data_IF_986764796292
#
_entry.id   IF_986764796292
#
_cell.length_a   1.000
_cell.length_b   1.000
_cell.length_c   1.000
_cell.angle_alpha   90.00
_cell.angle_beta   90.00
_cell.angle_gamma   90.00
#
_symmetry.space_group_name_H-M   'P 1'
#
loop_
_entity.id
_entity.type
_entity.pdbx_description
1 polymer ?
#
# COMPACT_ATOMS: atom_id res chain seq x y z
N UNK A 1 -22.82 -20.04 -16.44
CA UNK A 1 -21.77 -19.49 -15.22
C UNK A 1 -20.59 -20.26 -14.46
N UNK A 2 -19.65 -19.42 -15.80
CA UNK A 2 -18.37 -20.36 -15.68
C UNK A 2 -17.39 -19.50 -14.10
N UNK A 3 -17.17 -20.26 -13.31
CA UNK A 3 -15.83 -19.44 -12.12
C UNK A 3 -14.75 -20.15 -12.64
N UNK A 4 -13.91 -18.88 -12.74
CA UNK A 4 -12.25 -19.22 -12.58
C UNK A 4 -12.28 -19.47 -11.75
N UNK A 5 -11.39 -20.24 -11.87
CA UNK A 5 -10.26 -20.98 -10.39
C UNK A 5 -8.61 -20.71 -10.70
N UNK A 6 -8.15 -19.63 -10.43
CA UNK A 6 -6.63 -19.02 -10.54
C UNK A 6 -6.20 -19.71 -9.00
N UNK A 7 -5.84 -21.00 -8.99
CA UNK A 7 -4.96 -21.35 -8.00
C UNK A 7 -3.78 -21.47 -8.60
N UNK A 8 -3.55 -19.84 -8.06
CA UNK A 8 -1.56 -19.71 -7.69
C UNK A 8 -1.28 -20.14 -6.58
N UNK A 9 -0.66 -21.39 -6.40
CA UNK A 9 0.73 -20.98 -5.21
C UNK A 9 0.16 -21.17 -4.22
N UNK A 10 -0.17 -22.41 -3.26
CA UNK A 10 0.38 -22.75 -2.47
C UNK A 10 0.78 -23.95 -2.53
N UNK A 11 2.58 -24.25 -3.33
CA UNK A 11 3.24 -25.27 -2.61
C UNK A 11 3.38 -24.72 -1.35
N UNK A 12 3.82 -25.69 -0.46
CA UNK A 12 4.23 -26.17 0.66
C UNK A 12 5.58 -25.47 0.56
N UNK A 13 6.08 -24.17 1.72
CA UNK A 13 7.11 -23.55 2.10
C UNK A 13 7.18 -24.59 3.20
N UNK A 14 8.09 -25.75 3.46
CA UNK A 14 8.68 -26.00 4.40
C UNK A 14 9.88 -24.96 4.17
N UNK A 15 10.47 -24.68 5.58
CA UNK A 15 11.28 -23.83 5.87
C UNK A 15 12.01 -24.02 4.72
N UNK A 16 12.85 -22.50 3.98
CA UNK A 16 13.57 -22.45 3.20
C UNK A 16 14.50 -21.26 3.13
N UNK A 17 15.52 -21.25 3.89
CA UNK A 17 16.65 -20.38 3.47
C UNK A 17 16.98 -19.92 2.23
N UNK A 18 17.23 -19.22 1.93
CA UNK A 18 17.12 -18.91 0.01
C UNK A 18 17.67 -19.45 -0.45
N UNK A 19 18.09 -19.42 -2.12
CA UNK A 19 18.84 -19.27 -3.22
C UNK A 19 18.02 -19.36 -4.34
N UNK A 20 18.34 -18.29 -5.13
CA UNK A 20 17.83 -18.10 -6.69
C UNK A 20 17.92 -18.77 -7.80
N UNK A 21 17.13 -19.55 -8.00
CA UNK A 21 17.37 -20.40 -9.74
C UNK A 21 16.03 -20.01 -10.46
N UNK A 22 16.67 -19.94 -11.51
CA UNK A 22 15.39 -19.28 -12.82
C UNK A 22 14.59 -20.67 -13.03
N UNK A 23 13.43 -19.97 -13.46
CA UNK A 23 12.32 -21.22 -13.83
C UNK A 23 12.40 -21.82 -15.44
N UNK A 24 12.45 -22.86 -15.22
CA UNK A 24 12.57 -23.66 -16.22
C UNK A 24 11.16 -24.15 -16.34
N UNK A 25 10.60 -24.39 -17.87
CA UNK A 25 9.15 -24.72 -17.99
C UNK A 25 8.87 -26.06 -16.90
N UNK A 26 7.72 -26.68 -16.72
CA UNK A 26 7.38 -27.66 -16.20
C UNK A 26 7.10 -28.78 -17.10
N UNK A 27 8.37 -29.80 -16.68
CA UNK A 27 7.70 -31.02 -17.94
C UNK A 27 6.04 -31.83 -17.33
N UNK A 28 6.02 -31.84 -18.23
CA UNK A 28 4.46 -32.97 -17.80
C UNK A 28 4.71 -34.15 -17.03
N UNK A 29 4.52 -33.85 -15.67
CA UNK A 29 5.31 -35.14 -15.12
C UNK A 29 3.75 -36.38 -15.66
N UNK A 30 3.93 -37.46 -15.80
CA UNK A 30 3.46 -38.30 -15.51
C UNK A 30 3.03 -38.97 -14.16
N UNK A 31 1.79 -39.14 -13.77
CA UNK A 31 1.18 -39.44 -12.86
C UNK A 31 1.76 -40.69 -13.01
N UNK A 32 1.92 -41.30 -11.86
CA UNK A 32 2.41 -42.66 -11.74
C UNK A 32 0.97 -43.69 -11.24
N UNK A 33 0.30 -44.54 -12.09
CA UNK A 33 -0.48 -45.28 -11.33
C UNK A 33 0.22 -46.10 -10.02
N UNK A 34 -0.32 -45.78 -8.78
CA UNK A 34 -0.30 -46.00 -7.51
C UNK A 34 -0.56 -47.55 -7.39
N UNK A 35 -0.36 -48.49 -8.25
CA UNK A 35 -0.49 -49.57 -7.89
C UNK A 35 -0.05 -50.22 -6.81
N UNK A 36 -0.46 -49.78 -5.89
CA UNK A 36 0.16 -49.81 -4.45
C UNK A 36 -0.79 -51.62 -3.58
N UNK A 37 -0.55 -52.14 -3.43
CA UNK A 37 -1.47 -53.31 -2.33
C UNK A 37 -1.52 -52.43 -1.32
N UNK A 38 -2.81 -52.52 -0.99
CA UNK A 38 -3.53 -51.86 0.44
C UNK A 38 -3.05 -53.21 1.32
N UNK A 39 -2.05 -51.90 2.16
CA UNK A 39 -1.62 -52.81 3.62
C UNK A 39 -3.36 -52.67 4.33
N UNK A 40 -3.65 -53.72 4.67
CA UNK A 40 -5.18 -53.82 5.51
C UNK A 40 -4.39 -52.89 7.09
N UNK A 41 -4.77 -51.79 7.21
CA UNK A 41 -4.39 -51.22 8.40
C UNK A 41 -4.18 -49.64 8.18
N UNK A 42 -3.93 -48.70 6.89
CA UNK A 42 -3.54 -47.56 6.75
C UNK A 42 -4.84 -46.64 6.95
N UNK A 43 -4.45 -45.38 8.00
CA UNK A 43 -5.48 -45.26 8.13
C UNK A 43 -5.42 -43.53 7.84
N UNK A 44 -6.59 -43.06 7.82
CA UNK A 44 -6.45 -41.45 6.57
C UNK A 44 -5.58 -40.77 7.73
N UNK A 45 -5.63 -40.61 8.88
CA UNK A 45 -4.42 -40.48 9.84
C UNK A 45 -3.40 -40.55 9.12
N UNK A 46 -2.76 -41.54 8.71
CA UNK A 46 -1.65 -41.93 8.52
C UNK A 46 -1.06 -41.28 6.73
N UNK A 47 -2.37 -41.01 6.44
CA UNK A 47 -2.05 -40.30 4.80
C UNK A 47 -1.93 -38.97 4.80
N UNK A 48 -2.76 -38.90 5.94
CA UNK A 48 -2.31 -37.15 5.80
C UNK A 48 -1.19 -36.45 6.46
N UNK A 49 -0.32 -37.41 7.44
CA UNK A 49 0.85 -37.15 8.43
C UNK A 49 2.13 -37.60 6.82
N UNK A 50 1.81 -38.10 5.67
CA UNK A 50 2.30 -38.40 5.15
C UNK A 50 2.58 -37.25 3.85
N UNK A 51 3.86 -36.44 3.69
CA UNK A 51 3.87 -35.46 2.52
C UNK A 51 3.89 -35.86 0.95
N UNK A 52 3.83 -36.88 0.88
CA UNK A 52 3.64 -37.84 -0.86
C UNK A 52 2.04 -37.76 -0.79
N UNK A 53 1.39 -38.51 0.05
CA UNK A 53 -0.27 -39.24 0.07
C UNK A 53 -1.13 -37.94 0.83
N UNK A 54 -0.42 -36.79 1.56
CA UNK A 54 -1.33 -36.09 2.32
C UNK A 54 -2.26 -35.13 1.39
N UNK A 55 -1.57 -34.76 0.10
CA UNK A 55 -3.23 -34.06 -1.06
C UNK A 55 -3.88 -34.47 -1.36
N UNK A 56 -3.72 -36.32 -1.72
CA UNK A 56 -4.58 -37.04 -2.67
C UNK A 56 -5.68 -37.67 -1.47
N UNK A 57 -5.37 -37.60 0.06
CA UNK A 57 -5.95 -37.94 0.79
C UNK A 57 -6.90 -36.74 1.21
N UNK A 58 -6.32 -35.82 1.46
CA UNK A 58 -7.30 -34.46 1.03
C UNK A 58 -8.16 -34.32 0.34
N UNK A 59 -8.06 -34.14 -0.46
CA UNK A 59 -8.80 -34.48 -1.90
C UNK A 59 -9.95 -34.80 -2.18
N UNK A 60 -9.77 -36.26 -1.25
CA UNK A 60 -11.05 -37.49 -0.99
C UNK A 60 -12.05 -37.05 -0.01
N UNK A 61 -11.16 -36.27 1.36
CA UNK A 61 -12.33 -35.87 1.99
C UNK A 61 -13.13 -34.83 1.40
N UNK A 62 -12.38 -34.03 0.78
CA UNK A 62 -12.46 -32.92 0.68
C UNK A 62 -14.26 -33.06 -0.62
N UNK A 63 -13.57 -33.96 -1.41
CA UNK A 63 -14.78 -34.00 -2.48
C UNK A 63 -15.56 -34.81 -1.69
N UNK A 64 -16.20 -35.52 -0.64
CA UNK A 64 -16.85 -36.61 0.00
C UNK A 64 -17.75 -35.25 1.08
N UNK A 65 -17.42 -33.75 1.28
CA UNK A 65 -17.48 -33.37 2.70
C UNK A 65 -17.06 -33.41 3.83
N UNK A 66 -16.47 -34.63 4.24
CA UNK A 66 -16.45 -35.21 5.55
C UNK A 66 -15.78 -34.43 6.19
N UNK A 67 -16.91 -33.66 6.79
CA UNK A 67 -16.52 -32.40 8.15
C UNK A 67 -16.04 -33.34 9.01
N UNK A 68 -17.20 -34.10 9.54
CA UNK A 68 -16.65 -34.91 10.73
C UNK A 68 -14.90 -35.50 10.81
N UNK A 69 -14.38 -36.19 10.03
CA UNK A 69 -13.19 -36.56 9.93
C UNK A 69 -12.42 -35.95 10.20
N UNK A 70 -12.58 -34.40 9.12
CA UNK A 70 -11.66 -33.49 9.55
C UNK A 70 -11.64 -32.51 10.37
N UNK A 71 -12.98 -32.57 11.09
CA UNK A 71 -13.07 -31.82 12.22
C UNK A 71 -11.96 -32.75 13.97
N UNK A 72 -12.61 -34.39 13.41
CA UNK A 72 -11.94 -35.26 14.53
C UNK A 72 -10.19 -34.82 14.59
N UNK A 73 -10.00 -34.98 13.68
CA UNK A 73 -8.23 -35.25 13.43
C UNK A 73 -7.79 -33.62 13.24
N UNK A 74 -8.28 -32.76 13.13
CA UNK A 74 -8.19 -31.27 13.72
C UNK A 74 -7.95 -30.66 15.02
N UNK A 75 -9.06 -31.28 15.64
CA UNK A 75 -9.19 -30.87 17.50
C UNK A 75 -8.33 -32.15 17.60
N UNK A 76 -8.36 -33.54 17.74
CA UNK A 76 -8.04 -34.33 18.35
C UNK A 76 -6.47 -35.03 18.33
N UNK A 77 -5.91 -34.90 16.88
CA UNK A 77 -4.61 -35.68 16.14
C UNK A 77 -3.65 -35.38 17.52
N UNK A 78 -2.55 -35.82 17.44
CA UNK A 78 -1.25 -35.56 17.97
C UNK A 78 -0.55 -35.02 16.80
N UNK A 79 -0.39 -35.23 15.67
CA UNK A 79 0.16 -35.12 14.57
C UNK A 79 0.00 -33.81 13.65
N UNK A 80 0.68 -32.38 14.10
CA UNK A 80 0.21 -31.61 14.04
C UNK A 80 0.71 -31.31 12.24
N UNK A 81 1.63 -31.93 11.46
CA UNK A 81 0.79 -32.00 9.71
C UNK A 81 -0.24 -32.65 9.24
N UNK A 82 -0.78 -33.24 10.12
CA UNK A 82 -2.36 -34.06 10.05
C UNK A 82 -3.40 -33.02 10.16
N UNK A 83 -3.30 -32.44 11.59
CA UNK A 83 -4.35 -31.06 11.60
C UNK A 83 -3.80 -29.90 10.99
N UNK A 84 -3.04 -29.75 10.13
CA UNK A 84 -2.71 -29.01 9.16
C UNK A 84 -3.44 -28.69 7.87
N UNK A 85 -3.60 -29.83 7.76
CA UNK A 85 -4.22 -30.90 6.04
C UNK A 85 -5.81 -30.60 6.58
N UNK A 86 -6.15 -31.16 7.90
CA UNK A 86 -7.80 -31.15 8.45
C UNK A 86 -8.21 -29.61 8.38
N UNK A 87 -7.74 -28.76 8.83
CA UNK A 87 -7.70 -27.35 8.70
C UNK A 87 -7.91 -26.92 6.88
N UNK A 88 -7.27 -27.04 6.32
CA UNK A 88 -7.13 -27.04 4.98
C UNK A 88 -8.25 -27.25 4.25
N UNK A 89 -8.81 -28.72 4.70
CA UNK A 89 -10.09 -29.27 4.19
C UNK A 89 -11.31 -28.93 4.10
N UNK A 90 -11.16 -28.75 5.77
CA UNK A 90 -12.30 -27.60 6.30
C UNK A 90 -12.50 -26.69 5.40
N UNK A 91 -11.21 -25.57 5.20
CA UNK A 91 -11.64 -24.45 4.59
C UNK A 91 -11.55 -24.55 2.65
N UNK A 92 -11.45 -25.92 2.47
CA UNK A 92 -11.80 -26.17 1.01
C UNK A 92 -13.25 -26.30 0.39
N UNK A 93 -13.66 -26.63 1.95
CA UNK A 93 -15.24 -27.49 1.79
C UNK A 93 -16.25 -25.95 2.26
N UNK A 94 -15.64 -25.09 2.43
CA UNK A 94 -16.14 -23.57 2.83
C UNK A 94 -17.67 -23.56 3.18
N UNK A 95 -18.67 -24.73 3.59
CA UNK A 95 -19.84 -24.49 4.06
C UNK A 95 -20.00 -24.07 5.46
N UNK A 96 -21.47 -23.24 5.84
CA UNK A 96 -21.52 -22.94 7.20
C UNK A 96 -21.17 -24.06 8.66
N UNK A 97 -20.93 -25.18 7.87
CA UNK A 97 -20.77 -26.15 9.30
C UNK A 97 -18.92 -26.35 8.96
N UNK A 98 -19.01 -26.28 8.40
CA UNK A 98 -16.77 -26.25 8.43
C UNK A 98 -16.65 -24.89 9.17
N UNK A 99 -17.35 -23.81 8.44
CA UNK A 99 -16.83 -23.01 8.82
C UNK A 99 -17.07 -22.69 10.92
N UNK A 100 -18.26 -23.50 11.71
CA UNK A 100 -18.04 -23.67 12.50
C UNK A 100 -17.09 -24.25 13.56
N UNK A 101 -16.99 -25.30 12.67
CA UNK A 101 -15.21 -26.10 13.09
C UNK A 101 -14.44 -24.73 12.96
N UNK A 102 -13.90 -24.64 12.31
CA UNK A 102 -12.77 -23.43 12.13
C UNK A 102 -12.76 -22.65 13.21
N UNK A 103 -14.00 -21.69 13.18
CA UNK A 103 -14.16 -20.93 14.20
C UNK A 103 -13.58 -21.29 15.87
N UNK A 104 -14.55 -22.68 16.02
CA UNK A 104 -13.92 -23.35 17.67
C UNK A 104 -12.82 -23.35 17.45
N UNK A 105 -12.35 -24.13 16.36
CA UNK A 105 -10.63 -24.47 16.79
C UNK A 105 -9.86 -23.38 16.83
N UNK A 106 -9.86 -22.03 16.69
CA UNK A 106 -9.61 -20.58 16.30
C UNK A 106 -9.69 -20.53 18.34
N UNK A 107 -10.85 -20.08 18.89
CA UNK A 107 -11.38 -20.32 19.76
C UNK A 107 -11.03 -20.91 20.85
N UNK A 108 -11.14 -22.13 20.78
CA UNK A 108 -10.28 -23.27 21.59
C UNK A 108 -8.98 -22.66 22.38
N UNK A 109 -8.76 -22.72 23.67
CA UNK A 109 -7.57 -22.38 24.05
C UNK A 109 -6.79 -23.87 24.26
N UNK A 110 -7.68 -24.60 24.40
CA UNK A 110 -7.12 -26.41 24.36
C UNK A 110 -6.03 -26.72 22.90
N UNK A 111 -6.47 -26.02 22.00
CA UNK A 111 -5.82 -26.04 20.85
C UNK A 111 -4.17 -25.25 21.29
N UNK A 112 -3.05 -25.75 20.49
CA UNK A 112 -2.15 -25.12 19.79
C UNK A 112 -2.04 -24.16 19.75
N UNK A 113 -1.36 -23.13 19.42
CA UNK A 113 -1.48 -21.47 19.09
C UNK A 113 -1.28 -21.48 17.78
N UNK A 114 -0.22 -22.46 16.91
CA UNK A 114 -0.12 -22.51 15.60
C UNK A 114 -1.63 -22.66 15.28
N UNK A 115 -1.93 -24.26 15.28
CA UNK A 115 -3.39 -24.80 14.88
C UNK A 115 -4.49 -23.39 14.89
N UNK A 116 -4.70 -23.29 15.74
CA UNK A 116 -5.65 -21.40 16.24
C UNK A 116 -5.43 -20.84 14.53
N UNK A 117 -3.93 -20.42 14.87
CA UNK A 117 -3.30 -19.41 13.59
C UNK A 117 -3.80 -19.70 12.39
N UNK A 118 -3.69 -21.05 12.15
CA UNK A 118 -4.53 -21.60 10.77
C UNK A 118 -5.79 -21.74 10.22
N UNK A 119 -6.66 -22.01 11.74
CA UNK A 119 -8.24 -21.92 11.28
C UNK A 119 -8.20 -20.76 11.50
N UNK A 120 -7.49 -19.35 12.19
CA UNK A 120 -8.05 -18.09 11.73
C UNK A 120 -7.64 -17.86 10.38
N UNK A 121 -6.37 -18.13 9.88
CA UNK A 121 -6.13 -17.73 8.50
C UNK A 121 -7.33 -18.82 7.04
N UNK A 122 -7.19 -20.07 7.59
CA UNK A 122 -8.72 -20.60 6.86
C UNK A 122 -9.94 -19.57 6.12
N UNK A 123 -10.38 -19.03 8.24
CA UNK A 123 -11.38 -18.46 7.77
C UNK A 123 -11.22 -17.13 7.33
N UNK A 124 -10.29 -16.86 7.26
CA UNK A 124 -9.97 -15.31 6.62
C UNK A 124 -9.62 -15.90 4.96
N UNK A 125 -9.63 -16.85 4.35
CA UNK A 125 -9.31 -17.17 3.13
C UNK A 125 -11.10 -17.52 2.57
N UNK A 126 -11.69 -17.85 3.51
CA UNK A 126 -13.29 -18.43 2.87
C UNK A 126 -13.85 -17.10 2.96
N UNK A 127 -13.62 -15.94 3.62
CA UNK A 127 -14.53 -14.38 3.47
C UNK A 127 -14.91 -14.45 1.95
N UNK A 128 -16.20 -13.38 1.78
CA UNK A 128 -16.66 -12.94 0.03
C UNK A 128 -16.77 -11.55 0.30
N UNK A 129 -16.73 -11.22 1.10
CA UNK A 129 -16.75 -9.29 1.60
C UNK A 129 -15.72 -8.59 2.77
N UNK A 130 -15.88 -7.49 2.40
CA UNK A 130 -14.81 -6.54 2.91
C UNK A 130 -15.55 -6.61 4.43
N UNK A 131 -16.30 -6.38 4.79
CA UNK A 131 -16.71 -6.14 6.04
C UNK A 131 -16.44 -7.36 7.18
N UNK A 132 -16.61 -8.66 6.12
CA UNK A 132 -16.48 -10.13 7.12
C UNK A 132 -14.92 -9.85 7.54
N UNK A 133 -14.19 -9.55 6.48
CA UNK A 133 -13.10 -9.37 6.61
C UNK A 133 -11.97 -8.37 7.29
N UNK A 134 -12.64 -7.12 7.52
CA UNK A 134 -12.56 -6.33 8.43
C UNK A 134 -12.88 -6.77 10.23
N UNK A 135 -14.08 -7.21 10.12
CA UNK A 135 -14.00 -7.67 11.20
C UNK A 135 -13.14 -9.48 12.18
N UNK A 136 -12.45 -10.27 10.71
CA UNK A 136 -11.56 -10.96 10.76
C UNK A 136 -9.89 -10.09 11.27
N UNK A 137 -9.57 -8.78 10.38
CA UNK A 137 -8.31 -7.68 10.90
C UNK A 137 -8.04 -7.87 12.34
N UNK A 138 -9.37 -7.71 12.75
CA UNK A 138 -9.27 -7.39 14.59
C UNK A 138 -8.74 -8.67 15.02
N UNK A 139 -8.36 -9.95 14.41
CA UNK A 139 -7.74 -11.04 15.20
C UNK A 139 -6.22 -10.88 15.44
N UNK A 140 -6.03 -10.16 13.83
CA UNK A 140 -4.44 -9.73 13.96
C UNK A 140 -3.70 -9.60 15.51
N UNK A 141 -4.04 -8.87 16.16
CA UNK A 141 -3.52 -8.21 17.62
C UNK A 141 -3.26 -9.84 18.34
N UNK A 142 -4.31 -10.71 18.16
CA UNK A 142 -3.83 -12.02 18.85
C UNK A 142 -3.30 -13.03 17.97
N UNK A 143 -3.23 -13.04 16.77
CA UNK A 143 -2.60 -13.76 15.79
C UNK A 143 -1.64 -13.07 14.45
N UNK A 144 -0.47 -12.42 15.13
CA UNK A 144 0.50 -11.82 14.23
C UNK A 144 0.55 -12.17 12.89
N UNK A 145 0.92 -13.83 12.74
CA UNK A 145 0.51 -14.61 11.33
C UNK A 145 -0.40 -14.14 10.61
N UNK A 146 -1.45 -13.56 10.23
CA UNK A 146 -2.26 -13.10 9.48
C UNK A 146 -2.34 -11.89 8.86
N UNK A 147 -0.89 -11.40 8.94
CA UNK A 147 -0.79 -10.20 7.89
C UNK A 147 -0.99 -10.33 6.64
N UNK A 148 -0.55 -11.59 6.31
CA UNK A 148 -0.19 -12.17 5.02
C UNK A 148 -1.69 -12.66 4.81
N UNK A 149 -2.09 -13.33 5.07
CA UNK A 149 -3.84 -14.08 4.83
C UNK A 149 -4.47 -12.99 4.12
N UNK A 150 -4.60 -11.95 5.16
CA UNK A 150 -5.70 -10.59 5.55
C UNK A 150 -5.15 -9.82 3.82
N UNK A 151 -3.79 -9.69 3.97
CA UNK A 151 -3.41 -8.60 2.81
C UNK A 151 -3.85 -9.42 1.46
N UNK A 152 -3.43 -10.92 1.44
CA UNK A 152 -4.27 -11.39 0.41
C UNK A 152 -5.50 -11.68 -0.09
N UNK A 153 -6.10 -11.83 0.97
CA UNK A 153 -8.02 -11.44 0.69
C UNK A 153 -8.01 -10.30 0.31
N UNK A 154 -7.60 -9.39 0.89
CA UNK A 154 -7.79 -7.94 0.51
C UNK A 154 -7.47 -7.08 -1.37
N UNK A 155 -6.63 -8.02 -1.08
CA UNK A 155 -5.75 -7.64 -2.65
C UNK A 155 -7.40 -8.71 -3.68
N UNK A 156 -7.22 -10.06 -3.19
CA UNK A 156 -8.74 -10.86 -3.90
C UNK A 156 -9.55 -9.97 -4.04
N UNK A 157 -10.25 -9.22 -2.86
CA UNK A 157 -11.56 -8.68 -2.76
C UNK A 157 -11.63 -6.74 -3.81
N UNK A 158 -10.34 -6.14 -3.55
CA UNK A 158 -10.26 -5.09 -4.09
C UNK A 158 -9.91 -5.16 -5.51
N UNK A 159 -9.64 -5.78 -5.95
CA UNK A 159 -8.66 -6.20 -7.10
C UNK A 159 -9.72 -5.11 -8.32
N UNK A 160 -10.81 -5.06 -8.32
CA UNK A 160 -11.23 -4.53 -9.43
C UNK A 160 -11.73 -2.70 -8.42
N UNK A 161 -11.26 -2.52 -7.18
CA UNK A 161 -11.13 -1.01 -6.93
C UNK A 161 -10.75 -0.21 -7.62
N UNK A 162 -10.93 1.06 -8.32
CA UNK A 162 -10.11 2.37 -8.33
C UNK A 162 -9.21 2.64 -7.34
N UNK A 163 -7.92 3.34 -7.90
CA UNK A 163 -6.98 4.06 -6.82
C UNK A 163 -7.77 4.96 -6.27
N UNK A 164 -8.76 5.45 -6.84
CA UNK A 164 -9.56 6.49 -6.02
C UNK A 164 -10.69 6.20 -4.25
N UNK A 165 -11.04 4.90 -5.23
CA UNK A 165 -11.85 4.25 -3.62
C UNK A 165 -11.20 3.31 -3.20
N UNK A 166 -9.72 3.02 -3.43
CA UNK A 166 -8.92 2.48 -2.01
C UNK A 166 -8.53 3.80 -1.27
N UNK A 167 -7.89 5.14 -2.18
CA UNK A 167 -8.00 6.31 -1.15
C UNK A 167 -8.76 6.78 -0.53
N UNK A 168 -10.00 6.48 -0.39
CA UNK A 168 -11.59 7.08 0.25
C UNK A 168 -10.92 6.25 1.35
N UNK A 169 -11.27 5.06 1.33
CA UNK A 169 -11.02 3.35 2.20
C UNK A 169 -9.84 3.90 3.03
N UNK A 170 -8.92 4.11 3.41
CA UNK A 170 -7.63 4.40 3.77
C UNK A 170 -8.41 5.40 4.88
N UNK A 171 -9.27 6.35 4.94
CA UNK A 171 -9.58 7.32 5.71
C UNK A 171 -10.35 6.20 6.81
N UNK A 172 -10.58 5.34 6.77
CA UNK A 172 -11.40 4.82 7.84
C UNK A 172 -10.58 3.70 8.34
N UNK A 173 -10.29 4.30 9.37
CA UNK A 173 -9.15 3.52 10.16
C UNK A 173 -9.30 2.06 10.40
N UNK A 174 -10.07 1.35 10.51
CA UNK A 174 -10.20 -0.11 10.14
C UNK A 174 -9.80 -0.52 9.30
N UNK A 175 -10.78 0.09 8.02
CA UNK A 175 -10.30 -0.46 6.41
C UNK A 175 -9.11 -0.03 6.37
N UNK A 176 -7.86 0.30 6.61
CA UNK A 176 -6.26 1.41 6.87
C UNK A 176 -5.71 0.11 6.94
N UNK A 177 -5.62 -0.27 7.80
CA UNK A 177 -4.69 -1.73 7.32
C UNK A 177 -4.95 -2.58 6.12
N UNK A 178 -6.00 -2.88 6.04
CA UNK A 178 -6.17 -4.28 5.17
C UNK A 178 -5.30 -3.14 3.56
N UNK A 179 -6.05 -1.64 3.37
CA UNK A 179 -6.13 -1.46 2.08
C UNK A 179 -4.68 -0.47 1.59
N UNK A 180 -4.24 -0.09 2.81
CA UNK A 180 -2.62 0.24 3.05
C UNK A 180 -1.13 -0.29 1.90
N UNK A 181 -1.26 -2.00 2.17
CA UNK A 181 -0.66 -2.81 1.38
C UNK A 181 -1.33 -3.11 0.09
N UNK A 182 -2.59 -2.93 -0.66
CA UNK A 182 -2.89 -2.95 -1.89
C UNK A 182 -2.90 -1.96 -2.68
N UNK A 183 -3.15 -0.52 -1.96
CA UNK A 183 -2.20 1.12 -2.55
C UNK A 183 -1.31 1.01 -3.06
N UNK A 184 -0.10 0.63 -2.04
CA UNK A 184 1.46 0.08 -2.47
C UNK A 184 2.00 -0.64 -3.26
N UNK A 185 1.07 -1.46 -3.23
CA UNK A 185 1.64 -2.36 -4.23
C UNK A 185 0.96 -2.54 -5.81
N UNK A 186 -0.13 -1.33 -5.64
CA UNK A 186 -1.10 -0.97 -7.28
C UNK A 186 -0.68 0.04 -7.76
N UNK A 187 -0.42 1.42 -6.85
CA UNK A 187 -0.71 2.80 -6.99
C UNK A 187 0.99 2.89 -8.01
N UNK A 188 0.96 3.87 -9.13
CA UNK A 188 2.00 4.05 -9.33
C UNK A 188 2.06 5.38 -8.91
N UNK A 189 3.38 6.26 -8.76
CA UNK A 189 4.00 7.05 -8.58
C UNK A 189 2.97 8.52 -9.13
N UNK A 190 3.07 8.80 -10.90
CA UNK A 190 2.60 9.17 -11.43
C UNK A 190 1.11 9.59 -10.83
N UNK A 191 0.17 8.27 -10.68
CA UNK A 191 -1.58 8.62 -11.05
C UNK A 191 -1.61 9.22 -9.22
N UNK A 192 -0.50 8.47 -8.28
CA UNK A 192 -1.08 9.30 -7.12
C UNK A 192 -0.88 11.24 -7.08
N UNK A 193 0.02 11.24 -7.84
CA UNK A 193 0.67 13.03 -8.25
C UNK A 193 -0.67 13.39 -8.60
N UNK A 194 -0.86 13.08 -9.83
CA UNK A 194 -2.31 13.13 -10.46
C UNK A 194 -3.44 13.65 -9.67
N UNK A 195 -3.47 12.66 -9.07
CA UNK A 195 -4.92 13.12 -7.72
C UNK A 195 -4.71 13.70 -6.53
N UNK A 196 -3.32 13.91 -6.31
CA UNK A 196 -2.78 14.84 -5.38
C UNK A 196 -3.40 16.09 -5.98
N UNK A 197 -3.09 16.45 -7.15
CA UNK A 197 -3.55 18.04 -7.62
C UNK A 197 -4.19 18.09 -7.90
N UNK A 198 -5.07 17.36 -9.19
CA UNK A 198 -6.59 17.42 -9.95
C UNK A 198 -7.66 16.46 -9.67
N UNK A 199 -7.86 16.07 -8.24
CA UNK A 199 -8.93 15.12 -8.29
C UNK A 199 -9.67 16.46 -7.21
N UNK A 200 -11.47 15.99 -7.36
CA UNK A 200 -11.98 17.20 -6.94
C UNK A 200 -12.38 16.99 -5.12
N UNK A 201 -11.94 16.03 -4.67
CA UNK A 201 -12.43 15.93 -3.15
C UNK A 201 -10.98 15.63 -2.31
N UNK A 202 -10.83 17.02 -1.32
CA UNK A 202 -9.17 17.25 -1.11
C UNK A 202 -8.96 15.90 0.30
N UNK A 203 -10.12 14.59 0.86
CA UNK A 203 -9.76 14.20 1.55
C UNK A 203 -8.90 12.91 0.40
N UNK A 204 -8.60 12.81 -0.76
CA UNK A 204 -8.22 11.81 -1.59
C UNK A 204 -6.98 12.44 -2.24
N UNK A 205 -7.15 13.92 -2.60
CA UNK A 205 -5.69 14.45 -2.51
C UNK A 205 -5.11 14.29 -1.01
N UNK A 206 -5.00 14.11 -0.38
CA UNK A 206 -4.65 14.31 1.15
C UNK A 206 -4.35 12.59 1.30
N UNK A 207 -5.00 11.77 0.80
CA UNK A 207 -4.53 10.30 0.92
C UNK A 207 -3.34 10.31 0.05
N UNK A 208 -3.41 10.67 -1.32
CA UNK A 208 -2.65 10.46 -2.43
C UNK A 208 -1.28 11.37 -2.35
N UNK A 209 -1.34 12.14 -1.74
CA UNK A 209 0.05 12.85 -1.28
C UNK A 209 0.89 11.96 0.26
N UNK A 210 0.07 11.49 0.93
CA UNK A 210 0.87 10.62 2.00
C UNK A 210 1.48 9.40 1.09
N UNK A 211 0.19 8.56 0.30
CA UNK A 211 1.15 7.65 -0.23
C UNK A 211 2.24 7.89 -1.39
N UNK A 212 2.28 9.02 -2.06
CA UNK A 212 3.08 9.51 -2.33
C UNK A 212 4.50 9.60 -1.62
N UNK A 213 4.30 9.87 -0.62
CA UNK A 213 5.56 10.57 0.12
C UNK A 213 5.93 9.19 1.30
N UNK A 214 5.21 8.11 0.87
CA UNK A 214 5.67 6.54 1.80
C UNK A 214 5.97 5.77 0.63
N UNK A 215 6.23 5.91 -0.56
CA UNK A 215 6.64 5.22 -1.80
C UNK A 215 8.09 5.97 -1.94
N UNK A 216 8.20 6.82 -2.51
CA UNK A 216 9.06 8.03 -2.25
C UNK A 216 10.22 7.29 -1.00
N UNK A 217 9.91 7.40 -0.04
CA UNK A 217 10.56 7.00 1.38
C UNK A 217 11.33 5.37 1.55
N UNK A 218 9.93 4.53 0.76
CA UNK A 218 10.59 3.15 0.38
C UNK A 218 11.56 3.16 -0.76
N UNK A 219 11.54 3.57 -1.23
CA UNK A 219 12.75 3.59 -2.17
C UNK A 219 12.90 5.01 -2.84
N UNK A 220 14.23 5.66 -1.95
CA UNK A 220 14.99 6.78 -1.79
C UNK A 220 15.89 7.12 -3.28
N UNK A 221 16.01 6.37 -3.97
CA UNK A 221 17.10 6.53 -5.00
C UNK A 221 16.19 6.03 -6.11
N UNK A 222 15.06 5.51 -6.30
CA UNK A 222 14.46 5.09 -7.43
C UNK A 222 12.95 5.81 -7.87
N UNK A 223 12.51 6.29 -6.29
CA UNK A 223 11.47 7.07 -6.69
C UNK A 223 11.50 8.59 -7.81
N UNK A 224 10.16 8.56 -8.56
CA UNK A 224 10.49 9.79 -9.05
C UNK A 224 8.97 10.64 -8.66
N UNK A 225 8.49 10.38 -7.15
CA UNK A 225 7.77 11.12 -6.74
C UNK A 225 8.36 12.99 -6.93
N UNK A 226 9.41 13.19 -6.04
CA UNK A 226 10.16 14.54 -6.58
C UNK A 226 10.00 15.41 -7.67
N UNK A 227 10.52 14.52 -8.75
CA UNK A 227 10.62 14.96 -10.24
C UNK A 227 9.04 15.36 -10.54
N UNK A 228 8.32 14.30 -10.94
CA UNK A 228 6.84 14.18 -10.69
C UNK A 228 6.33 16.03 -10.04
N UNK A 229 6.15 15.62 -8.74
CA UNK A 229 5.59 16.94 -8.14
C UNK A 229 6.21 18.19 -8.50
N UNK A 230 7.39 18.50 -8.94
CA UNK A 230 8.45 19.65 -9.48
C UNK A 230 7.52 19.98 -11.01
N UNK A 231 7.50 19.12 -11.94
CA UNK A 231 6.63 19.16 -13.40
C UNK A 231 5.07 19.65 -13.25
N UNK A 232 4.67 18.45 -11.95
CA UNK A 232 3.16 19.20 -11.52
C UNK A 232 2.91 20.67 -11.08
N UNK A 233 4.32 21.69 -10.32
CA UNK A 233 3.98 22.71 -9.60
C UNK A 233 5.27 23.41 -10.65
N UNK A 234 5.39 22.89 -11.91
CA UNK A 234 6.03 23.71 -12.77
C UNK A 234 5.03 25.61 -13.04
N UNK A 235 5.73 26.49 -13.16
CA UNK A 235 5.71 27.76 -13.63
C UNK A 235 5.41 27.83 -14.69
N UNK A 236 4.72 27.22 -15.58
CA UNK A 236 4.12 26.69 -16.93
C UNK A 236 2.50 27.52 -17.05
N UNK A 237 1.77 27.75 -16.35
CA UNK A 237 0.21 27.91 -16.60
C UNK A 237 0.04 29.64 -16.92
N UNK A 238 -0.68 29.53 -17.50
CA UNK A 238 -1.08 31.01 -18.19
C UNK A 238 -1.19 31.83 -16.38
N UNK A 239 -0.76 32.85 -16.43
CA UNK A 239 -1.18 33.52 -15.35
C UNK A 239 -3.04 33.71 -14.31
N UNK A 240 -2.53 32.91 -13.66
CA UNK A 240 -3.77 32.88 -12.71
C UNK A 240 -4.46 31.20 -12.25
N UNK A 241 -3.75 30.60 -13.19
CA UNK A 241 -3.93 28.95 -13.43
C UNK A 241 -3.22 28.05 -12.11
N UNK A 242 -3.56 27.77 -11.46
CA UNK A 242 -2.64 27.17 -10.17
C UNK A 242 -2.85 25.25 -10.89
N UNK A 243 -2.29 24.60 -10.62
CA UNK A 243 -2.15 23.40 -10.57
C UNK A 243 -3.13 22.46 -9.81
N UNK A 244 -3.12 23.23 -8.54
CA UNK A 244 -3.98 22.72 -7.28
C UNK A 244 -5.39 23.16 -7.74
N UNK A 245 -5.96 23.98 -8.61
CA UNK A 245 -6.93 24.31 -9.07
C UNK A 245 -8.40 23.37 -7.97
N UNK A 246 -9.03 24.12 -7.75
CA UNK A 246 -10.20 23.50 -7.25
C UNK A 246 -9.88 22.90 -5.59
N UNK A 247 -9.25 22.95 -4.70
CA UNK A 247 -8.71 22.38 -3.89
C UNK A 247 -7.64 22.64 -3.48
N UNK A 248 -7.05 21.83 -1.92
CA UNK A 248 -6.09 22.17 -1.35
C UNK A 248 -4.57 22.38 -2.27
N UNK A 249 -3.70 22.74 -2.19
CA UNK A 249 -1.95 22.77 -2.10
C UNK A 249 -1.29 21.72 -1.35
N UNK A 250 -1.38 20.34 -1.68
CA UNK A 250 -0.38 19.51 -0.76
C UNK A 250 0.67 19.02 -1.20
N UNK A 251 2.00 18.89 -0.68
CA UNK A 251 3.55 19.09 -0.89
C UNK A 251 3.65 17.51 0.00
N UNK A 252 4.20 16.33 -0.71
CA UNK A 252 4.56 15.16 -0.38
C UNK A 252 5.90 15.35 0.71
N UNK A 253 5.30 14.59 1.71
CA UNK A 253 6.28 14.78 3.03
C UNK A 253 7.69 13.66 2.22
N UNK A 254 8.32 13.99 1.53
CA UNK A 254 9.57 12.98 1.21
C UNK A 254 11.06 13.24 1.42
N UNK A 255 11.60 12.85 2.31
CA UNK A 255 13.11 13.27 2.88
C UNK A 255 13.65 13.65 1.27
N UNK A 256 14.46 14.93 0.96
CA UNK A 256 15.13 15.35 0.02
C UNK A 256 16.46 16.00 0.41
N UNK A 257 16.97 15.91 -0.81
CA UNK A 257 18.17 16.24 -0.93
C UNK A 257 18.53 18.14 -0.79
N UNK A 258 19.27 18.42 -0.32
CA UNK A 258 19.30 19.84 -0.62
C UNK A 258 19.11 20.59 -1.59
N UNK A 259 19.72 20.14 -2.97
CA UNK A 259 18.98 20.72 -4.01
C UNK A 259 17.99 20.71 -4.65
N UNK A 260 17.06 19.61 -4.30
CA UNK A 260 16.10 18.98 -4.56
C UNK A 260 15.00 20.33 -3.72
N UNK A 261 15.16 20.14 -2.21
CA UNK A 261 14.54 21.42 -1.49
C UNK A 261 14.83 22.76 -1.95
N UNK A 262 15.31 23.18 -2.08
CA UNK A 262 16.01 24.35 -2.80
C UNK A 262 15.24 24.83 -4.08
N UNK A 263 15.21 23.63 -5.38
CA UNK A 263 14.31 23.61 -6.55
C UNK A 263 12.73 23.68 -5.66
N UNK A 264 12.31 23.11 -4.80
CA UNK A 264 10.91 23.32 -4.77
C UNK A 264 10.62 24.37 -3.69
N UNK A 265 11.52 25.30 -2.85
CA UNK A 265 11.17 26.11 -2.20
C UNK A 265 11.13 27.08 -3.57
N UNK A 266 12.18 27.31 -4.47
CA UNK A 266 12.47 28.20 -5.66
C UNK A 266 10.83 28.33 -6.24
N UNK A 267 10.16 26.83 -7.10
CA UNK A 267 9.06 26.91 -7.36
C UNK A 267 7.67 27.38 -6.88
N UNK A 268 7.95 27.09 -5.29
CA UNK A 268 6.58 27.97 -4.45
C UNK A 268 7.05 29.15 -4.50
N UNK A 269 8.25 29.60 -3.95
CA UNK A 269 7.61 31.49 -4.11
C UNK A 269 7.94 31.89 -5.16
N UNK A 270 7.77 31.58 -6.20
CA UNK A 270 7.95 31.66 -7.63
C UNK A 270 6.26 31.65 -7.89
N UNK A 271 5.49 31.00 -7.81
CA UNK A 271 3.92 30.71 -7.10
C UNK A 271 3.68 31.40 -6.18
N UNK A 272 4.02 31.82 -5.11
CA UNK A 272 3.75 32.55 -3.94
C UNK A 272 3.64 34.24 -4.28
N UNK A 273 4.87 34.92 -5.41
CA UNK A 273 5.15 35.95 -6.44
C UNK A 273 4.22 36.23 -6.63
N UNK A 274 4.05 35.42 -7.86
CA UNK A 274 2.91 35.49 -8.94
C UNK A 274 1.68 35.58 -8.37
N UNK A 275 1.08 34.87 -7.62
CA UNK A 275 -0.48 34.84 -7.15
C UNK A 275 -0.89 36.20 -6.30
N UNK A 276 0.79 36.54 -5.28
CA UNK A 276 0.36 37.85 -4.94
C UNK A 276 0.59 39.11 -5.74
N UNK A 277 1.36 39.23 -6.76
CA UNK A 277 1.25 40.12 -8.16
C UNK A 277 -0.50 40.32 -8.88
N UNK A 278 -1.42 39.24 -8.65
CA UNK A 278 -2.34 38.40 -9.21
C UNK A 278 -3.22 38.85 -7.90
N UNK A 279 -3.25 39.65 -7.22
CA UNK A 279 -4.37 39.76 -6.20
C UNK A 279 -5.04 38.21 -5.44
N UNK A 280 -4.41 37.19 -5.48
CA UNK A 280 -5.03 35.90 -5.21
C UNK A 280 -4.69 35.60 -3.48
N UNK A 281 -5.66 36.00 -2.69
CA UNK A 281 -5.30 36.15 -1.05
C UNK A 281 -5.47 34.33 -1.13
N UNK A 282 -6.89 33.83 -1.49
CA UNK A 282 -6.99 32.54 -1.09
C UNK A 282 -5.77 31.31 -1.42
N UNK A 283 -5.10 31.04 -2.51
CA UNK A 283 -4.41 30.64 -3.14
C UNK A 283 -2.61 30.63 -2.48
N UNK A 284 -2.66 31.85 -1.67
CA UNK A 284 -1.23 32.52 -1.48
C UNK A 284 -1.20 31.91 0.48
N UNK A 285 -2.44 31.92 0.62
CA UNK A 285 -2.01 31.22 2.11
C UNK A 285 -1.70 29.51 1.97
N UNK A 286 -2.34 28.77 0.79
CA UNK A 286 -2.35 27.32 1.03
C UNK A 286 -0.48 27.13 0.19
N UNK A 287 -0.13 28.04 -0.68
CA UNK A 287 1.50 28.17 -0.94
C UNK A 287 2.03 28.56 0.43
N UNK A 288 1.82 29.63 0.98
CA UNK A 288 2.62 30.11 2.07
C UNK A 288 2.95 28.86 3.49
N UNK A 289 1.75 27.84 3.45
CA UNK A 289 1.81 26.79 4.29
C UNK A 289 2.12 25.59 4.07
N UNK A 290 3.07 25.74 2.73
CA UNK A 290 3.40 24.62 2.35
C UNK A 290 4.60 24.91 2.17
N UNK A 291 5.46 26.39 1.73
CA UNK A 291 6.89 27.43 1.77
C UNK A 291 7.71 27.08 3.21
N UNK A 292 6.53 27.47 4.31
CA UNK A 292 6.83 27.56 5.57
C UNK A 292 7.13 26.29 6.29
N UNK A 293 7.15 25.21 5.56
CA UNK A 293 7.43 24.21 6.35
C UNK A 293 9.04 23.67 7.04
N UNK A 294 9.21 23.56 8.22
CA UNK A 294 10.43 23.68 9.07
C UNK A 294 11.52 22.65 8.32
N UNK A 295 11.47 21.72 8.04
CA UNK A 295 11.65 20.52 7.16
C UNK A 295 12.66 20.91 5.85
N UNK A 296 11.44 21.48 4.95
CA UNK A 296 12.08 22.04 3.58
C UNK A 296 13.36 23.32 3.77
N UNK A 297 12.88 23.99 4.50
CA UNK A 297 13.23 25.37 4.40
C UNK A 297 15.20 24.98 4.80
N UNK A 298 15.08 24.20 6.22
CA UNK A 298 16.16 23.99 6.86
C UNK A 298 17.08 23.26 5.26
N UNK A 299 16.28 22.41 5.23
CA UNK A 299 17.29 21.43 4.33
C UNK A 299 17.67 22.07 3.15
N UNK A 300 16.93 23.02 2.52
CA UNK A 300 17.70 23.83 1.77
C UNK A 300 18.14 25.29 1.82
N UNK A 301 18.77 25.42 3.07
CA UNK A 301 19.29 25.85 3.27
C UNK A 301 18.97 27.45 4.15
N UNK A 302 17.86 28.00 3.91
CA UNK A 302 17.22 29.25 4.78
C UNK A 302 16.89 28.83 6.17
N UNK A 303 16.94 30.65 6.12
CA UNK A 303 17.33 30.57 7.97
C UNK A 303 15.42 30.58 8.09
N UNK A 304 15.30 30.10 9.74
CA UNK A 304 13.86 30.03 10.44
C UNK A 304 13.43 31.35 10.10
N UNK A 305 12.70 32.24 9.40
CA UNK A 305 12.04 33.19 9.07
C UNK A 305 12.22 33.80 8.02
N UNK A 306 11.22 33.27 7.04
CA UNK A 306 10.89 33.76 5.80
C UNK A 306 9.42 34.52 6.21
N UNK A 307 9.31 36.02 5.55
CA UNK A 307 8.63 36.97 5.48
C UNK A 307 8.02 36.61 4.28
N UNK A 308 6.75 36.95 4.82
CA UNK A 308 5.20 37.16 3.66
C UNK A 308 5.69 38.29 2.93
N UNK A 309 6.77 39.31 3.23
CA UNK A 309 6.55 40.12 2.39
C UNK A 309 7.88 40.53 1.24
N UNK A 310 7.11 40.69 0.25
CA UNK A 310 7.88 40.13 -1.23
C UNK A 310 9.01 40.26 -1.09
N UNK A 311 9.66 41.76 -1.25
CA UNK A 311 10.75 42.36 -0.98
C UNK A 311 12.11 41.75 0.16
N UNK A 312 11.25 40.87 1.25
CA UNK A 312 12.01 39.81 2.01
C UNK A 312 12.40 38.89 1.56
N UNK A 313 11.15 37.83 1.03
CA UNK A 313 11.12 37.10 0.29
C UNK A 313 12.24 37.01 -0.83
N UNK A 314 12.04 37.65 -1.79
CA UNK A 314 13.44 37.95 -2.67
C UNK A 314 14.97 37.93 -2.19
N UNK A 315 14.66 38.56 -1.15
CA UNK A 315 16.55 38.99 -0.17
C UNK A 315 16.73 37.75 0.21
N UNK A 316 15.72 36.43 0.49
CA UNK A 316 15.85 35.28 0.87
C UNK A 316 16.41 34.67 0.04
N UNK A 317 15.60 34.50 -1.08
CA UNK A 317 15.99 33.10 -2.42
C UNK A 317 17.10 34.21 -2.76
N UNK A 318 17.62 35.54 -2.70
CA UNK A 318 18.96 35.87 -3.20
C UNK A 318 19.90 35.47 -2.59
N UNK A 319 19.96 35.25 -1.09
CA UNK A 319 21.12 35.17 -0.46
C UNK A 319 21.14 33.40 -0.15
N UNK A 320 20.30 32.83 -1.03
CA UNK A 320 20.77 31.23 -1.03
C UNK A 320 21.10 30.85 -2.68
N UNK A 321 20.35 31.47 -3.33
CA UNK A 321 19.99 30.95 -4.55
C UNK A 321 21.03 31.80 -5.72
N UNK A 322 21.51 33.11 -5.29
CA UNK A 322 22.17 34.02 -5.67
C UNK A 322 21.69 35.25 -6.69
N UNK A 323 21.96 36.16 -6.99
CA UNK A 323 20.77 37.14 -7.55
C UNK A 323 20.32 36.88 -9.36
N UNK A 324 20.85 36.13 -9.88
CA UNK A 324 21.05 35.68 -11.05
C UNK A 324 19.73 35.06 -11.30
N UNK A 325 19.75 33.73 -10.35
CA UNK A 325 18.69 33.03 -10.31
C UNK A 325 17.80 33.41 -9.79
N UNK A 326 17.21 34.14 -8.79
CA UNK A 326 16.16 35.36 -8.79
C UNK A 326 16.20 35.69 -10.06
N UNK A 327 16.85 36.28 -10.45
CA UNK A 327 16.50 37.45 -11.70
C UNK A 327 15.73 36.65 -12.94
N UNK A 328 16.25 35.80 -13.28
CA UNK A 328 15.74 34.85 -14.05
C UNK A 328 14.61 33.91 -13.49
N UNK A 329 14.01 33.40 -12.29
CA UNK A 329 12.67 33.26 -11.55
C UNK A 329 12.03 34.67 -11.77
N UNK A 330 11.92 35.83 -11.53
CA UNK A 330 11.03 36.75 -11.78
C UNK A 330 10.68 36.99 -13.13
N UNK A 331 11.73 37.04 -14.21
CA UNK A 331 11.49 37.43 -15.67
C UNK A 331 10.63 35.97 -15.47
N UNK A 332 10.71 35.15 -15.40
CA UNK A 332 10.01 33.67 -15.88
C UNK A 332 8.26 34.03 -15.54
N UNK A 333 8.15 34.59 -14.41
CA UNK A 333 6.77 34.80 -13.68
C UNK A 333 6.42 36.18 -14.28
N UNK A 334 7.26 36.61 -14.88
CA UNK A 334 6.78 38.37 -15.75
C UNK A 334 6.74 39.26 -14.32
N UNK A 335 7.18 39.49 -13.93
CA UNK A 335 8.08 40.34 -12.38
C UNK A 335 9.86 40.80 -13.07
N UNK A 336 10.10 40.36 -13.37
CA UNK A 336 11.54 40.31 -14.20
C UNK A 336 11.60 42.46 -14.08
N UNK A 337 10.53 43.17 -14.38
CA UNK A 337 10.59 44.93 -14.38
C UNK A 337 9.39 45.10 -13.30
N UNK A 338 9.43 44.26 -12.10
CA UNK A 338 8.44 44.98 -11.31
C UNK A 338 8.93 45.79 -10.45
N UNK A 339 8.87 47.09 -10.07
CA UNK A 339 9.71 48.43 -9.80
C UNK A 339 9.76 48.06 -7.71
N UNK A 340 9.28 47.21 -7.19
CA UNK A 340 9.13 46.94 -6.22
C UNK A 340 10.72 45.83 -6.00
N UNK A 341 10.99 45.50 -6.94
CA UNK A 341 12.28 44.35 -6.73
C UNK A 341 13.75 45.01 -7.15
N UNK A 342 13.54 46.42 -7.61
CA UNK A 342 14.77 46.97 -8.02
C UNK A 342 15.91 47.50 -7.06
N UNK A 343 15.10 48.00 -5.43
CA UNK A 343 16.43 48.02 -4.49
C UNK A 343 17.00 46.78 -3.94
N UNK A 344 16.53 45.57 -4.09
CA UNK A 344 17.15 44.23 -4.04
C UNK A 344 17.62 43.77 -4.78
N UNK A 345 17.03 43.85 -6.38
CA UNK A 345 18.20 43.23 -7.19
C UNK A 345 19.77 44.11 -7.67
N UNK A 346 21.01 43.90 -7.36
CA UNK A 346 21.84 45.19 -7.36
C UNK A 346 22.70 44.88 -9.30
#
# INVERSE_FOLDING_TARGET
>A
MQRWWLVAGLTTSALALGWGLTLSEPAVAVIPEISGGQTKGETILDKLSDPQRSQAALEALVREGDIQTLSEIAEGSVDTSARGWAVVGLARIGDSASARVLQRIQDGREHPMLVRTWAAAARVGGVEDLDELQRLAQLQHSFPGLDRPLRLKAESLLGGASLEQLLRMSTDGNMAQLVNGVILSRADERGLVELMYHHKDDVVRRQAAAFAGTLATQDPQGSQVHELVLDALALRSRPGDVPWAGGALYVPGIQRDQADSRELVRTLAGWWLQLEASGRGGELKQVWNNLYSYQLLTTAGYDMGLSADPQRLVEALIRVEGEGAVRELLTQIGLGSDRRFSGVLR
#
